data_IF_840250254937
#
_entry.id   IF_840250254937
#
_cell.length_a   1.000
_cell.length_b   1.000
_cell.length_c   1.000
_cell.angle_alpha   90.00
_cell.angle_beta   90.00
_cell.angle_gamma   90.00
#
_symmetry.space_group_name_H-M   'P 1'
#
loop_
_entity.id
_entity.type
_entity.pdbx_description
1 polymer ?
#
# COMPACT_ATOMS: atom_id res chain seq x y z
N UNK A 1 24.50 3.02 22.44
CA UNK A 1 24.10 3.14 21.34
C UNK A 1 25.04 2.05 20.80
N UNK A 2 24.55 1.04 19.71
CA UNK A 2 25.61 0.19 19.14
C UNK A 2 25.76 0.65 17.61
N UNK A 3 27.42 0.63 17.60
CA UNK A 3 27.70 1.21 16.11
C UNK A 3 27.66 0.74 15.31
N UNK A 4 27.64 -1.04 15.68
CA UNK A 4 27.40 -1.94 14.81
C UNK A 4 26.37 -2.69 13.90
N UNK A 5 25.01 -1.90 14.62
CA UNK A 5 23.19 -1.80 14.53
C UNK A 5 23.23 -1.85 13.53
N UNK A 6 22.49 -2.43 12.67
CA UNK A 6 22.25 -1.84 11.12
C UNK A 6 21.38 -0.82 11.28
N UNK A 7 20.81 -0.38 11.78
CA UNK A 7 19.71 0.78 12.02
C UNK A 7 20.89 2.60 12.38
N UNK A 8 21.61 1.92 13.08
CA UNK A 8 22.78 2.73 14.14
C UNK A 8 23.80 3.25 12.37
N UNK A 9 24.31 2.03 12.15
CA UNK A 9 25.47 2.63 10.96
C UNK A 9 24.85 4.05 10.49
N UNK A 10 23.80 3.93 9.38
CA UNK A 10 23.62 5.47 8.49
C UNK A 10 23.67 6.56 9.30
N UNK A 11 23.30 6.21 10.99
CA UNK A 11 23.21 7.41 11.60
C UNK A 11 24.40 8.40 12.21
N UNK A 12 25.98 7.21 12.49
CA UNK A 12 26.86 6.76 13.08
C UNK A 12 27.40 7.87 13.37
N UNK A 13 27.74 8.99 12.76
CA UNK A 13 28.17 10.26 12.66
C UNK A 13 28.14 11.24 13.66
N UNK A 14 26.07 10.77 13.41
CA UNK A 14 25.61 11.71 14.86
C UNK A 14 25.46 11.18 16.10
N UNK A 15 26.00 10.01 15.95
CA UNK A 15 25.86 8.83 17.51
C UNK A 15 27.47 9.26 18.26
N UNK A 16 28.59 9.39 16.89
CA UNK A 16 29.76 10.06 17.38
C UNK A 16 30.01 11.42 18.10
N UNK A 17 29.23 12.10 17.45
CA UNK A 17 29.50 13.45 17.44
C UNK A 17 28.44 13.59 19.34
N UNK A 18 27.37 13.50 19.37
CA UNK A 18 26.68 13.13 21.09
C UNK A 18 27.10 12.06 21.89
N UNK A 19 28.27 11.44 21.68
CA UNK A 19 28.63 10.24 22.53
C UNK A 19 30.06 10.92 23.25
N UNK A 20 30.44 12.35 22.59
CA UNK A 20 31.31 12.94 23.70
C UNK A 20 30.82 14.19 24.44
N UNK A 21 30.82 13.81 25.58
CA UNK A 21 30.68 14.96 27.16
C UNK A 21 30.44 16.41 26.26
N UNK A 22 31.59 16.99 25.94
CA UNK A 22 31.63 17.65 25.41
C UNK A 22 30.32 18.81 24.35
N UNK A 23 29.81 17.83 23.80
CA UNK A 23 29.03 18.30 22.80
C UNK A 23 27.45 18.51 23.47
N UNK A 24 27.69 18.53 24.73
CA UNK A 24 26.39 18.92 25.66
C UNK A 24 26.63 20.01 26.79
N UNK A 25 27.61 20.47 26.46
CA UNK A 25 27.88 21.52 27.33
C UNK A 25 27.65 23.02 26.74
N UNK A 26 27.13 22.82 25.36
CA UNK A 26 26.36 23.69 24.94
C UNK A 26 25.94 23.26 23.62
N UNK A 27 24.32 23.14 23.82
CA UNK A 27 23.40 22.96 22.55
C UNK A 27 22.88 23.85 22.10
N UNK A 28 23.29 24.20 20.42
CA UNK A 28 22.00 24.51 19.80
C UNK A 28 21.00 24.39 19.75
N UNK A 29 19.71 25.26 18.60
CA UNK A 29 18.46 24.79 18.13
C UNK A 29 18.55 23.27 17.20
N UNK A 30 19.44 23.86 16.32
CA UNK A 30 20.14 22.99 15.36
C UNK A 30 20.25 21.63 15.86
N UNK A 31 21.13 21.55 17.17
CA UNK A 31 21.36 19.95 17.98
C UNK A 31 20.18 19.80 18.41
N UNK A 32 19.02 20.51 19.21
CA UNK A 32 18.20 19.65 19.32
C UNK A 32 17.44 18.83 18.61
N UNK A 33 17.00 19.63 17.93
CA UNK A 33 16.28 19.15 16.32
C UNK A 33 17.07 17.26 15.57
N UNK A 34 18.38 17.76 15.42
CA UNK A 34 18.94 16.12 14.68
C UNK A 34 18.85 15.48 16.46
N UNK A 35 19.10 15.67 17.30
CA UNK A 35 18.97 14.67 18.82
C UNK A 35 17.38 14.64 18.64
N UNK A 36 16.20 15.05 18.38
CA UNK A 36 15.14 14.81 18.50
C UNK A 36 14.86 13.98 17.58
N UNK A 37 15.21 13.91 16.11
CA UNK A 37 14.65 13.42 15.04
C UNK A 37 15.53 12.48 14.65
N UNK A 38 16.54 12.37 14.97
CA UNK A 38 18.12 11.55 14.37
C UNK A 38 18.66 10.44 15.32
N UNK A 39 18.47 10.75 16.50
CA UNK A 39 19.58 10.12 17.53
C UNK A 39 18.29 9.27 18.34
N UNK A 40 17.02 10.06 19.10
CA UNK A 40 16.10 9.89 20.13
C UNK A 40 15.76 8.26 19.73
N UNK A 41 15.15 7.95 18.69
CA UNK A 41 14.50 7.20 17.98
C UNK A 41 15.24 5.37 18.20
N UNK A 42 17.04 5.86 17.51
CA UNK A 42 17.67 4.93 17.36
C UNK A 42 17.64 3.21 18.92
N UNK A 43 18.04 2.35 18.59
CA UNK A 43 17.82 0.89 19.52
C UNK A 43 19.02 1.55 20.48
N UNK A 44 18.67 1.94 21.88
CA UNK A 44 19.99 1.18 22.95
C UNK A 44 20.36 0.04 23.06
N UNK A 45 21.19 -0.30 23.44
CA UNK A 45 21.71 -1.57 23.89
C UNK A 45 21.08 -1.97 25.85
N UNK A 46 20.52 -0.65 26.49
CA UNK A 46 20.21 -1.02 27.27
C UNK A 46 18.44 -1.33 27.40
N UNK A 47 18.98 -2.06 28.57
CA UNK A 47 17.43 -3.15 29.08
C UNK A 47 16.50 -2.55 29.10
N UNK A 48 15.08 -2.42 28.47
CA UNK A 48 13.84 -1.97 28.86
C UNK A 48 13.57 -1.77 29.95
N UNK A 49 13.51 -0.41 30.36
CA UNK A 49 12.87 0.17 32.36
C UNK A 49 11.19 -0.80 31.82
N UNK A 50 10.95 -0.88 32.97
CA UNK A 50 9.70 -1.55 33.55
C UNK A 50 8.45 0.08 33.43
N UNK A 51 7.35 -0.38 32.68
CA UNK A 51 6.56 1.06 33.23
C UNK A 51 6.57 1.31 33.81
N UNK A 52 6.29 0.87 35.07
CA UNK A 52 5.87 1.13 36.37
C UNK A 52 6.97 1.94 36.87
N UNK A 53 8.42 1.47 36.26
CA UNK A 53 9.32 2.62 37.09
C UNK A 53 9.21 4.09 36.05
N UNK A 54 9.07 3.95 34.85
CA UNK A 54 8.86 5.64 34.26
C UNK A 54 7.53 5.90 34.56
N UNK A 55 6.41 5.15 34.84
CA UNK A 55 5.51 5.92 35.23
C UNK A 55 5.56 6.45 36.98
N UNK A 56 6.41 5.83 37.71
CA UNK A 56 6.63 6.76 38.61
C UNK A 56 7.79 7.89 38.58
N UNK A 57 8.72 7.86 37.68
CA UNK A 57 9.38 8.84 37.96
C UNK A 57 8.33 10.45 37.01
N UNK A 58 7.73 9.76 36.05
CA UNK A 58 6.66 10.50 36.01
C UNK A 58 5.64 11.78 36.45
N UNK A 59 5.51 10.83 37.93
CA UNK A 59 4.61 11.06 38.71
C UNK A 59 5.57 12.25 39.82
N UNK A 60 7.07 11.70 39.95
CA UNK A 60 7.26 12.33 40.86
C UNK A 60 8.09 13.87 40.15
N UNK A 61 8.40 13.81 38.57
CA UNK A 61 8.87 14.91 37.24
C UNK A 61 7.44 15.63 37.59
N UNK A 62 6.14 15.18 37.52
CA UNK A 62 4.85 16.25 37.21
C UNK A 62 5.23 17.23 38.89
N UNK A 63 5.26 16.29 40.11
CA UNK A 63 5.11 16.85 41.61
C UNK A 63 5.94 18.65 41.42
N UNK A 64 7.43 17.91 41.43
CA UNK A 64 8.55 18.91 41.06
C UNK A 64 8.02 20.18 39.93
N UNK A 65 7.64 19.76 38.85
CA UNK A 65 7.21 20.71 37.98
C UNK A 65 5.88 21.92 38.74
N UNK A 66 4.73 20.97 39.27
CA UNK A 66 3.71 21.35 40.03
C UNK A 66 4.08 22.42 40.81
N UNK A 67 5.01 21.79 41.83
CA UNK A 67 5.27 22.86 42.73
C UNK A 67 6.51 23.81 42.17
N UNK A 68 6.85 24.13 41.12
CA UNK A 68 8.01 24.89 40.37
C UNK A 68 6.58 25.92 39.96
N UNK A 69 5.72 25.63 39.29
CA UNK A 69 4.61 26.34 38.76
C UNK A 69 3.38 26.78 39.53
N UNK A 70 3.87 26.30 41.13
CA UNK A 70 2.77 26.84 42.38
C UNK A 70 1.40 26.47 41.75
N UNK A 71 1.16 25.55 41.65
CA UNK A 71 -0.26 24.36 40.90
C UNK A 71 -0.58 23.77 42.24
N UNK A 72 -1.03 24.42 43.38
CA UNK A 72 -1.10 23.70 44.67
C UNK A 72 -2.46 22.38 44.38
N UNK A 73 -3.55 22.51 43.75
CA UNK A 73 -4.33 21.48 43.53
C UNK A 73 -3.89 20.40 42.87
N UNK A 74 -3.14 20.35 42.01
CA UNK A 74 -1.90 19.31 41.17
C UNK A 74 -0.86 18.62 42.37
N UNK A 75 -0.56 19.68 42.91
CA UNK A 75 0.40 18.91 43.74
C UNK A 75 -0.23 18.21 45.43
N UNK A 76 -1.22 18.85 45.53
CA UNK A 76 -1.73 17.67 46.27
C UNK A 76 -2.43 16.33 46.20
N UNK A 77 -3.16 16.23 44.78
CA UNK A 77 -3.20 15.12 44.14
C UNK A 77 -2.44 14.27 43.87
N UNK A 78 -1.05 14.63 43.36
CA UNK A 78 0.36 14.05 42.95
C UNK A 78 0.49 13.90 44.45
N UNK A 79 0.90 14.27 45.36
CA UNK A 79 1.24 13.95 46.93
C UNK A 79 0.50 12.75 47.23
N UNK A 80 -0.70 12.79 47.21
CA UNK A 80 -1.54 11.78 47.98
C UNK A 80 -1.77 10.41 46.67
N UNK A 81 -0.83 10.43 45.50
CA UNK A 81 -0.75 9.26 44.93
C UNK A 81 0.89 9.03 45.23
N UNK A 82 1.75 9.64 45.67
CA UNK A 82 3.02 9.39 45.96
C UNK A 82 2.70 8.36 47.39
N UNK A 83 1.91 9.08 48.07
CA UNK A 83 2.08 8.31 49.74
C UNK A 83 1.14 7.20 49.60
N UNK A 84 0.21 6.76 48.60
CA UNK A 84 -0.71 5.74 48.24
C UNK A 84 0.54 4.37 47.63
N UNK A 85 1.49 5.13 46.74
CA UNK A 85 2.51 4.08 46.52
C UNK A 85 3.33 3.66 47.65
N UNK A 86 3.85 5.30 48.51
CA UNK A 86 4.55 4.61 49.38
C UNK A 86 4.37 3.48 50.77
N UNK A 87 3.04 3.84 50.78
CA UNK A 87 2.05 2.51 51.56
C UNK A 87 2.23 1.42 50.96
N UNK A 88 1.76 0.87 49.73
CA UNK A 88 1.80 -0.34 49.06
C UNK A 88 3.00 -0.96 49.67
N UNK A 89 4.54 0.31 48.85
CA UNK A 89 5.59 -0.66 49.55
C UNK A 89 6.03 -0.81 51.08
N UNK A 90 5.59 -0.15 51.54
CA UNK A 90 5.71 -0.07 53.32
C UNK A 90 4.83 -1.48 53.37
N UNK A 91 3.79 -2.29 52.79
CA UNK A 91 3.14 -3.32 53.47
C UNK A 91 4.45 -4.84 52.99
N UNK A 92 5.57 -4.26 52.30
CA UNK A 92 6.00 -5.40 51.83
C UNK A 92 7.71 -5.69 52.38
N UNK A 93 7.74 -4.96 54.12
CA UNK A 93 9.08 -4.88 54.80
C UNK A 93 9.88 -6.42 54.43
N UNK A 94 9.06 -7.40 54.46
CA UNK A 94 10.18 -8.44 54.21
C UNK A 94 11.36 -8.70 52.90
N UNK A 95 11.08 -7.28 52.65
CA UNK A 95 12.05 -7.46 50.89
C UNK A 95 13.03 -6.31 51.45
N UNK A 96 14.45 -7.07 51.60
CA UNK A 96 15.45 -6.36 52.31
C UNK A 96 16.21 -4.78 51.13
N UNK A 97 15.42 -5.05 50.08
CA UNK A 97 15.32 -3.58 49.60
C UNK A 97 14.58 -2.40 49.91
N UNK A 98 13.35 -2.82 50.66
CA UNK A 98 12.38 -1.95 51.00
C UNK A 98 12.68 -1.75 52.44
N UNK A 99 13.14 -2.48 53.57
CA UNK A 99 13.28 -2.63 54.63
C UNK A 99 14.28 -1.21 55.28
N UNK A 100 15.54 -1.38 53.82
CA UNK A 100 16.43 -0.23 54.34
C UNK A 100 16.02 1.43 53.38
N UNK A 101 14.31 1.13 53.15
CA UNK A 101 14.65 2.48 52.72
C UNK A 101 13.11 2.73 53.29
N UNK A 102 12.66 1.80 54.61
CA UNK A 102 11.46 1.97 55.91
C UNK A 102 11.22 3.33 56.22
N UNK A 103 12.80 3.82 56.82
CA UNK A 103 12.37 5.46 57.30
C UNK A 103 11.89 6.45 56.27
N UNK A 104 12.60 6.04 55.44
CA UNK A 104 12.03 7.45 54.45
C UNK A 104 10.35 7.50 53.30
N UNK A 105 10.20 5.87 53.35
CA UNK A 105 8.74 5.52 53.37
C UNK A 105 7.85 6.24 54.28
N UNK A 106 8.08 6.44 55.93
CA UNK A 106 7.51 6.59 56.77
C UNK A 106 7.37 8.28 56.90
N UNK A 107 8.33 8.33 56.43
CA UNK A 107 8.71 9.81 56.72
C UNK A 107 7.80 10.28 55.42
N UNK A 108 7.44 10.09 54.46
CA UNK A 108 6.65 10.55 53.45
C UNK A 108 5.16 10.42 53.74
N UNK A 109 4.83 9.42 54.23
CA UNK A 109 3.52 9.41 54.71
C UNK A 109 2.98 10.79 56.24
N UNK A 110 4.29 10.98 56.64
CA UNK A 110 3.90 12.14 57.82
C UNK A 110 3.74 13.39 56.93
N UNK A 111 2.45 14.54 57.14
CA UNK A 111 2.20 15.76 56.85
C UNK A 111 3.58 17.07 57.02
N UNK A 112 4.73 16.60 58.02
CA UNK A 112 5.32 17.35 58.68
C UNK A 112 6.68 17.36 57.05
N UNK A 113 7.11 15.97 56.68
CA UNK A 113 7.86 15.90 55.31
C UNK A 113 7.76 16.63 54.36
N UNK A 114 5.99 17.26 54.06
CA UNK A 114 5.90 17.94 52.95
C UNK A 114 5.37 19.28 53.35
N UNK A 115 5.91 19.69 54.58
CA UNK A 115 5.98 21.54 54.84
C UNK A 115 6.63 22.35 54.07
N UNK A 116 8.36 22.02 53.94
CA UNK A 116 8.84 22.34 53.46
C UNK A 116 9.98 21.56 52.25
N UNK A 117 9.08 20.87 51.24
CA UNK A 117 9.39 20.10 50.62
C UNK A 117 10.38 20.68 49.37
N UNK A 118 11.41 20.24 49.22
CA UNK A 118 12.28 20.82 48.05
C UNK A 118 12.29 20.31 46.89
N UNK A 119 13.30 20.69 45.97
CA UNK A 119 13.27 19.85 44.51
C UNK A 119 14.61 18.88 44.61
N UNK A 120 15.19 19.17 45.09
CA UNK A 120 15.89 18.39 45.79
C UNK A 120 16.09 16.92 46.76
N UNK A 121 15.04 17.32 47.42
CA UNK A 121 14.15 16.11 48.28
C UNK A 121 13.59 15.49 48.01
N UNK A 122 12.82 15.67 46.89
CA UNK A 122 11.94 15.11 45.73
C UNK A 122 13.04 14.13 44.37
N UNK A 123 13.75 14.50 44.15
CA UNK A 123 14.92 14.21 43.54
C UNK A 123 15.72 12.85 44.03
N UNK A 124 15.84 13.20 45.51
CA UNK A 124 16.46 11.96 46.26
C UNK A 124 15.62 11.19 46.15
N UNK A 125 14.31 11.23 46.93
CA UNK A 125 13.04 10.35 46.77
C UNK A 125 12.96 9.38 45.82
N UNK A 126 13.25 10.37 43.83
CA UNK A 126 12.96 9.32 43.16
C UNK A 126 14.00 8.38 42.90
N UNK A 127 15.58 8.96 42.90
CA UNK A 127 16.21 7.92 43.31
C UNK A 127 15.96 6.61 43.72
N UNK A 128 16.17 7.04 44.91
CA UNK A 128 15.98 5.60 45.86
C UNK A 128 14.93 4.67 45.56
N UNK A 129 13.22 5.36 45.25
CA UNK A 129 12.29 4.39 45.24
C UNK A 129 12.01 3.90 44.04
N UNK A 130 12.51 4.48 43.01
CA UNK A 130 12.29 4.01 41.35
C UNK A 130 12.39 2.46 41.33
N UNK A 131 14.01 1.81 42.10
CA UNK A 131 13.95 0.69 42.15
C UNK A 131 13.08 -0.43 42.61
N UNK A 132 12.36 0.06 43.70
CA UNK A 132 11.94 -0.82 44.61
C UNK A 132 9.99 -0.64 43.89
N UNK A 133 9.67 0.54 43.12
CA UNK A 133 8.30 0.38 42.54
C UNK A 133 7.57 -0.65 41.51
N UNK A 134 8.90 -1.32 40.68
CA UNK A 134 8.36 -2.83 40.49
C UNK A 134 8.43 -4.16 41.28
N UNK A 135 8.40 -3.77 42.95
CA UNK A 135 7.99 -4.86 43.53
C UNK A 135 6.45 -4.56 44.06
N UNK A 136 5.90 -3.22 43.76
CA UNK A 136 4.40 -3.60 44.47
C UNK A 136 4.03 -4.78 43.04
N UNK A 137 3.35 -5.87 43.70
CA UNK A 137 2.78 -6.36 42.81
C UNK A 137 1.44 -6.11 42.04
N UNK A 138 1.30 -6.76 40.99
CA UNK A 138 0.20 -6.67 40.33
C UNK A 138 -0.72 -7.28 40.43
N UNK A 139 -1.19 -7.32 42.22
CA UNK A 139 -2.69 -7.78 42.56
C UNK A 139 -3.62 -6.71 43.05
N UNK A 140 -4.87 -7.01 42.43
CA UNK A 140 -5.75 -6.00 42.36
C UNK A 140 -6.21 -5.04 40.64
N UNK A 141 -5.60 -5.54 40.11
CA UNK A 141 -6.39 -4.65 38.49
C UNK A 141 -7.81 -5.45 39.10
N UNK A 142 -8.33 -4.93 38.82
CA UNK A 142 -9.65 -5.38 38.76
C UNK A 142 -9.55 -5.93 36.91
N UNK A 143 -10.09 -7.12 36.92
CA UNK A 143 -10.57 -7.44 35.01
C UNK A 143 -11.11 -6.25 34.56
N UNK A 144 -10.17 -4.96 33.62
CA UNK A 144 -11.27 -3.94 32.96
C UNK A 144 -11.81 -5.11 32.07
N UNK A 145 -13.03 -5.59 32.07
CA UNK A 145 -13.70 -6.28 30.86
C UNK A 145 -14.39 -5.00 29.82
N UNK A 146 -13.56 -5.11 28.92
CA UNK A 146 -13.89 -3.97 27.71
C UNK A 146 -15.17 -4.71 26.81
N UNK A 147 -16.23 -4.32 27.81
CA UNK A 147 -17.49 -4.82 26.61
C UNK A 147 -17.27 -3.92 25.90
N UNK A 148 -16.99 -3.85 24.63
CA UNK A 148 -17.07 -3.27 23.19
C UNK A 148 -18.20 -3.23 22.54
N UNK A 149 -19.30 -2.97 22.26
CA UNK A 149 -20.25 -3.44 21.29
C UNK A 149 -19.70 -2.87 20.00
N UNK A 150 -19.48 -3.47 18.79
CA UNK A 150 -18.64 -2.90 17.94
C UNK A 150 -20.25 -2.20 17.23
N UNK A 151 -19.60 -1.23 16.97
CA UNK A 151 -20.28 0.04 16.09
C UNK A 151 -20.05 -0.20 15.12
N UNK A 152 -20.81 -0.99 13.39
CA UNK A 152 -20.55 -1.26 12.49
C UNK A 152 -21.04 0.10 11.87
N UNK A 153 -19.79 0.95 11.77
CA UNK A 153 -20.01 2.14 10.72
C UNK A 153 -20.08 1.97 9.67
N UNK A 154 -19.99 2.86 8.86
CA UNK A 154 -20.49 3.25 7.62
C UNK A 154 -19.46 2.12 7.07
N UNK A 155 -19.40 1.32 5.69
CA UNK A 155 -18.30 1.10 5.07
C UNK A 155 -17.50 1.83 4.63
N UNK A 156 -16.43 1.79 4.77
CA UNK A 156 -14.91 2.54 4.63
C UNK A 156 -14.40 1.55 3.67
N UNK A 157 -14.64 2.19 2.27
CA UNK A 157 -13.40 1.61 1.23
C UNK A 157 -11.84 1.61 1.15
N UNK A 158 -11.23 1.14 2.41
CA UNK A 158 -10.04 1.07 2.32
C UNK A 158 -9.22 0.27 0.68
N UNK A 159 -8.80 1.70 0.39
CA UNK A 159 -7.92 1.11 -1.21
C UNK A 159 -6.41 0.41 -0.29
N UNK A 160 -6.59 -0.78 -0.71
CA UNK A 160 -5.12 -1.43 -0.36
C UNK A 160 -4.26 -1.57 -1.79
N UNK A 161 -3.01 -0.34 -1.56
CA UNK A 161 -2.18 -0.31 -2.86
C UNK A 161 -1.59 -1.72 -3.14
N UNK A 162 -1.91 -2.06 -4.48
CA UNK A 162 -1.14 -3.62 -4.47
C UNK A 162 -1.95 -4.52 -4.74
N UNK A 163 -3.02 -4.74 -4.35
CA UNK A 163 -4.38 -5.60 -3.85
C UNK A 163 -5.47 -5.31 -4.63
N UNK A 164 -5.88 -3.92 -4.90
CA UNK A 164 -6.77 -3.16 -6.37
C UNK A 164 -6.31 -3.32 -7.26
N UNK A 165 -6.70 -3.94 -8.56
CA UNK A 165 -7.11 -3.60 -9.87
C UNK A 165 -6.72 -4.30 -10.89
N UNK A 166 -5.66 -5.44 -11.21
CA UNK A 166 -5.25 -6.04 -12.10
C UNK A 166 -5.83 -7.45 -12.51
N UNK A 167 -6.23 -8.25 -10.74
CA UNK A 167 -7.03 -9.19 -10.94
C UNK A 167 -7.95 -9.32 -10.96
N UNK A 168 -9.32 -8.41 -10.82
CA UNK A 168 -10.30 -7.82 -11.19
C UNK A 168 -10.21 -7.50 -12.11
N UNK A 169 -9.97 -6.93 -13.23
CA UNK A 169 -9.95 -6.52 -14.95
C UNK A 169 -9.73 -7.75 -15.73
N UNK A 170 -8.73 -8.01 -15.10
CA UNK A 170 -8.17 -9.80 -16.11
C UNK A 170 -9.54 -10.61 -15.92
N UNK A 171 -10.02 -10.84 -14.43
CA UNK A 171 -11.50 -11.49 -14.08
C UNK A 171 -12.67 -11.18 -15.12
N UNK A 172 -12.66 -10.06 -14.79
CA UNK A 172 -13.85 -9.36 -16.11
C UNK A 172 -13.62 -9.95 -17.23
N UNK A 173 -12.19 -9.55 -17.69
CA UNK A 173 -12.09 -9.99 -19.36
C UNK A 173 -12.45 -11.21 -19.84
N UNK A 174 -12.33 -12.19 -18.97
CA UNK A 174 -12.51 -13.65 -18.69
C UNK A 174 -13.78 -13.61 -19.07
N UNK A 175 -14.76 -13.43 -17.92
CA UNK A 175 -16.20 -13.69 -17.91
C UNK A 175 -16.59 -13.15 -19.70
N UNK A 176 -16.06 -11.73 -19.81
CA UNK A 176 -16.77 -10.84 -20.91
C UNK A 176 -16.53 -11.87 -22.19
N UNK A 177 -15.03 -12.39 -22.30
CA UNK A 177 -14.92 -13.04 -23.34
C UNK A 177 -15.74 -14.81 -23.12
N UNK A 178 -15.96 -15.22 -21.68
CA UNK A 178 -17.01 -16.58 -22.12
C UNK A 178 -18.56 -16.13 -22.54
N UNK A 179 -18.75 -14.83 -21.71
CA UNK A 179 -20.25 -14.61 -22.12
C UNK A 179 -20.57 -14.25 -23.77
N UNK A 180 -19.35 -12.88 -24.52
CA UNK A 180 -19.52 -12.81 -25.67
C UNK A 180 -19.39 -14.22 -26.75
N UNK A 181 -18.88 -15.19 -26.28
CA UNK A 181 -18.52 -16.30 -27.14
C UNK A 181 -19.95 -17.05 -27.04
N UNK A 182 -20.72 -17.26 -26.01
CA UNK A 182 -21.72 -17.45 -25.75
C UNK A 182 -23.03 -17.28 -26.32
N UNK A 183 -23.14 -15.73 -26.66
CA UNK A 183 -24.31 -14.70 -27.26
C UNK A 183 -23.93 -14.79 -28.97
N UNK A 184 -23.47 -15.00 -29.62
CA UNK A 184 -22.49 -14.94 -31.46
C UNK A 184 -23.70 -14.38 -31.77
N UNK A 185 -25.04 -14.92 -31.91
CA UNK A 185 -26.17 -14.71 -32.50
C UNK A 185 -26.73 -13.30 -32.46
N UNK A 186 -26.29 -12.24 -31.21
CA UNK A 186 -26.64 -11.20 -31.32
C UNK A 186 -26.01 -10.09 -32.34
N UNK A 187 -26.87 -9.67 -32.95
CA UNK A 187 -26.37 -8.63 -34.58
C UNK A 187 -25.39 -7.79 -33.84
N UNK A 188 -25.15 -7.57 -33.20
CA UNK A 188 -23.67 -6.51 -32.70
C UNK A 188 -22.55 -7.44 -32.52
N UNK A 189 -22.15 -8.57 -32.02
CA UNK A 189 -21.41 -9.43 -31.75
C UNK A 189 -20.91 -10.28 -33.09
N UNK A 190 -21.90 -10.27 -33.87
CA UNK A 190 -22.44 -10.84 -35.40
C UNK A 190 -21.59 -9.91 -36.31
N UNK A 191 -21.89 -8.70 -36.52
CA UNK A 191 -21.40 -7.92 -37.09
C UNK A 191 -19.67 -7.18 -36.64
N UNK A 192 -19.44 -7.62 -35.65
CA UNK A 192 -18.14 -7.10 -35.26
C UNK A 192 -17.00 -8.51 -35.43
N UNK A 193 -17.34 -9.69 -35.68
CA UNK A 193 -16.90 -10.88 -36.48
C UNK A 193 -16.99 -10.90 -37.78
N UNK A 194 -17.73 -10.25 -38.52
CA UNK A 194 -18.34 -9.94 -39.93
C UNK A 194 -17.32 -9.19 -40.56
N UNK A 195 -16.46 -8.51 -39.67
CA UNK A 195 -15.99 -6.87 -39.88
C UNK A 195 -16.57 -5.59 -40.52
N UNK A 196 -17.81 -5.61 -39.82
CA UNK A 196 -18.88 -4.61 -40.91
C UNK A 196 -18.72 -3.35 -40.11
N UNK A 197 -19.15 -2.53 -40.64
CA UNK A 197 -18.94 -0.97 -39.74
C UNK A 197 -20.00 -1.46 -38.76
N UNK A 198 -19.29 -0.71 -37.65
CA UNK A 198 -20.25 -0.38 -36.38
C UNK A 198 -21.16 1.03 -36.17
N UNK A 199 -21.89 1.09 -35.49
CA UNK A 199 -22.54 2.48 -35.76
C UNK A 199 -22.97 2.79 -33.88
N UNK A 200 -23.04 4.64 -33.80
CA UNK A 200 -23.07 4.75 -32.67
C UNK A 200 -24.35 3.48 -32.04
N UNK A 201 -25.40 3.32 -32.56
CA UNK A 201 -26.36 2.49 -31.94
C UNK A 201 -25.54 1.02 -31.37
N UNK A 202 -24.42 0.57 -32.25
CA UNK A 202 -24.65 -0.39 -32.20
C UNK A 202 -23.64 -0.57 -30.72
N UNK A 203 -22.59 0.41 -30.36
CA UNK A 203 -22.03 0.25 -28.94
C UNK A 203 -22.95 0.79 -28.21
N UNK A 204 -23.79 1.67 -28.02
CA UNK A 204 -24.89 1.65 -26.93
C UNK A 204 -25.38 0.23 -26.47
N UNK A 205 -25.95 -0.95 -27.42
CA UNK A 205 -26.10 -1.83 -27.26
C UNK A 205 -24.89 -2.87 -27.10
N UNK A 206 -24.02 -2.59 -26.94
CA UNK A 206 -23.00 -3.54 -26.45
C UNK A 206 -22.55 -3.03 -25.33
N UNK A 207 -22.93 -1.71 -24.76
CA UNK A 207 -22.52 -1.85 -23.40
C UNK A 207 -23.89 -1.79 -22.77
N UNK A 208 -24.88 -2.04 -23.30
CA UNK A 208 -26.65 -2.47 -22.13
C UNK A 208 -26.31 -3.85 -22.16
N UNK A 209 -25.58 -4.58 -23.27
CA UNK A 209 -25.12 -6.29 -22.94
C UNK A 209 -24.53 -6.28 -22.02
N UNK A 210 -23.22 -6.09 -22.09
CA UNK A 210 -22.18 -6.16 -20.63
C UNK A 210 -22.45 -5.58 -20.18
N UNK A 211 -23.64 -5.00 -19.74
CA UNK A 211 -23.66 -3.97 -18.07
C UNK A 211 -24.79 -4.78 -17.70
N UNK A 212 -25.82 -5.68 -18.47
CA UNK A 212 -27.06 -6.75 -18.31
C UNK A 212 -26.48 -7.95 -17.93
N UNK A 213 -25.41 -8.46 -18.63
CA UNK A 213 -24.49 -9.70 -18.63
C UNK A 213 -24.22 -9.97 -16.99
N UNK A 214 -23.88 -8.85 -15.89
CA UNK A 214 -23.19 -9.05 -14.66
C UNK A 214 -22.17 -9.65 -14.84
N UNK A 215 -21.49 -9.30 -15.83
CA UNK A 215 -19.95 -9.59 -16.01
C UNK A 215 -18.79 -8.96 -15.47
N UNK A 216 -19.15 -7.73 -15.49
CA UNK A 216 -18.53 -6.81 -14.40
C UNK A 216 -19.07 -5.13 -13.98
N UNK A 217 -18.77 -4.58 -13.30
CA UNK A 217 -19.53 -3.40 -12.97
C UNK A 217 -19.41 -2.52 -13.95
N UNK A 218 -19.90 -1.18 -14.02
CA UNK A 218 -20.06 -0.10 -14.77
C UNK A 218 -18.72 0.49 -14.76
N UNK A 219 -17.81 0.68 -13.94
CA UNK A 219 -16.53 1.22 -14.19
C UNK A 219 -15.47 0.06 -14.55
N UNK A 220 -15.91 -1.45 -14.92
CA UNK A 220 -15.12 -2.16 -15.92
C UNK A 220 -15.03 -1.78 -17.03
N UNK A 221 -16.36 -1.66 -17.78
CA UNK A 221 -16.84 -1.25 -18.81
C UNK A 221 -15.50 0.14 -19.56
N UNK A 222 -16.38 1.04 -18.58
CA UNK A 222 -15.39 2.28 -18.77
C UNK A 222 -13.75 2.21 -19.02
N UNK A 223 -13.29 1.25 -17.85
CA UNK A 223 -11.86 1.21 -17.72
C UNK A 223 -11.72 0.63 -19.64
N UNK A 224 -12.31 -0.54 -19.43
CA UNK A 224 -12.56 -1.31 -21.00
C UNK A 224 -12.15 -0.63 -22.54
N UNK A 225 -13.52 0.37 -22.04
CA UNK A 225 -13.56 1.89 -23.49
C UNK A 225 -11.78 2.76 -23.29
N UNK A 226 -11.71 2.86 -22.55
CA UNK A 226 -9.65 3.88 -22.23
C UNK A 226 -8.89 3.17 -22.68
N UNK A 227 -8.48 1.62 -22.32
CA UNK A 227 -7.65 0.69 -22.57
C UNK A 227 -7.57 0.39 -24.12
N UNK A 228 -8.58 0.53 -24.76
CA UNK A 228 -8.82 -0.26 -26.04
C UNK A 228 -9.30 0.67 -27.14
N UNK A 229 -9.21 2.13 -26.68
CA UNK A 229 -9.48 2.94 -27.46
C UNK A 229 -10.90 3.03 -28.00
N UNK A 230 -12.15 2.65 -27.42
CA UNK A 230 -13.13 2.24 -27.97
C UNK A 230 -14.03 0.50 -27.06
N UNK A 231 -15.16 0.91 -27.37
CA UNK A 231 -16.10 -0.69 -26.86
C UNK A 231 -15.91 -1.31 -27.99
N UNK A 232 -16.49 -1.21 -29.22
CA UNK A 232 -15.93 -1.84 -30.25
C UNK A 232 -14.28 -3.07 -30.41
N UNK A 233 -13.69 -1.87 -30.07
CA UNK A 233 -12.18 -2.89 -30.07
C UNK A 233 -11.85 -3.34 -29.16
N UNK A 234 -12.55 -3.24 -27.72
CA UNK A 234 -12.78 -4.20 -26.75
C UNK A 234 -12.78 -5.39 -26.93
N UNK A 235 -14.28 -5.49 -27.50
CA UNK A 235 -14.79 -7.03 -27.71
C UNK A 235 -14.66 -7.73 -28.90
N UNK A 236 -14.12 -6.89 -30.06
CA UNK A 236 -12.87 -7.27 -30.96
C UNK A 236 -11.99 -8.12 -30.20
N UNK A 237 -11.09 -7.71 -30.02
CA UNK A 237 -10.03 -8.00 -28.89
C UNK A 237 -10.48 -9.44 -28.17
N UNK A 238 -12.09 -9.37 -27.59
CA UNK A 238 -12.03 -10.65 -26.96
C UNK A 238 -12.66 -11.78 -27.81
N UNK A 239 -13.52 -11.55 -28.61
CA UNK A 239 -14.14 -12.52 -29.66
C UNK A 239 -13.28 -13.16 -30.96
N UNK A 240 -12.28 -12.30 -31.47
CA UNK A 240 -11.76 -12.31 -32.92
C UNK A 240 -12.72 -11.90 -34.05
N UNK A 241 -11.80 -12.42 -34.99
CA UNK A 241 -12.64 -12.15 -36.46
C UNK A 241 -12.56 -13.55 -36.52
N UNK A 242 -13.92 -13.84 -38.00
CA UNK A 242 -14.13 -15.07 -38.47
C UNK A 242 -13.50 -15.23 -39.32
N UNK A 243 -12.38 -16.62 -39.55
CA UNK A 243 -11.52 -16.45 -40.51
C UNK A 243 -11.69 -16.41 -41.78
N UNK A 244 -13.08 -17.03 -42.07
CA UNK A 244 -13.22 -16.89 -43.48
C UNK A 244 -13.45 -15.03 -44.01
N UNK A 245 -13.86 -14.17 -43.04
CA UNK A 245 -13.74 -13.03 -43.30
C UNK A 245 -12.15 -12.51 -43.57
N UNK A 246 -11.42 -12.48 -42.66
CA UNK A 246 -10.11 -12.07 -42.53
C UNK A 246 -9.70 -12.86 -43.88
N UNK A 247 -9.79 -13.90 -44.65
CA UNK A 247 -9.08 -14.68 -45.30
C UNK A 247 -9.99 -13.65 -47.10
N UNK A 248 -11.14 -13.41 -46.70
CA UNK A 248 -11.60 -12.33 -47.52
C UNK A 248 -11.46 -11.09 -47.69
N UNK A 249 -11.12 -10.32 -47.04
CA UNK A 249 -10.18 -9.20 -46.57
C UNK A 249 -8.62 -8.95 -47.18
N UNK A 250 -8.13 -10.40 -47.24
CA UNK A 250 -6.55 -10.47 -47.35
C UNK A 250 -6.66 -11.04 -48.51
N UNK A 251 -7.35 -11.48 -49.05
CA UNK A 251 -7.62 -12.28 -50.38
C UNK A 251 -7.66 -11.07 -51.46
N UNK A 252 -8.27 -9.91 -51.11
CA UNK A 252 -8.46 -8.49 -51.93
C UNK A 252 -6.58 -8.11 -52.21
N UNK A 253 -5.75 -8.08 -51.17
CA UNK A 253 -4.69 -7.60 -50.98
C UNK A 253 -3.61 -8.45 -51.90
N UNK A 254 -3.92 -9.70 -51.47
CA UNK A 254 -3.32 -11.12 -52.40
C UNK A 254 -4.08 -11.26 -54.14
N UNK A 255 -4.86 -10.54 -54.53
CA UNK A 255 -5.38 -10.55 -55.76
C UNK A 255 -4.90 -10.35 -56.74
N UNK A 256 -4.31 -10.93 -57.73
CA UNK A 256 -3.06 -10.39 -59.30
C UNK A 256 -2.20 -10.78 -59.18
N UNK A 257 -1.19 -11.31 -57.63
CA UNK A 257 0.06 -10.90 -57.42
C UNK A 257 0.10 -13.09 -56.91
N UNK A 258 1.32 -13.06 -57.81
CA UNK A 258 2.31 -14.43 -57.50
C UNK A 258 2.72 -14.68 -56.78
N UNK A 259 2.66 -15.38 -55.30
CA UNK A 259 2.86 -15.15 -54.23
C UNK A 259 3.94 -16.42 -53.89
N UNK A 260 5.23 -16.23 -53.32
CA UNK A 260 5.83 -17.50 -53.19
C UNK A 260 5.72 -18.16 -51.35
N UNK A 261 6.18 -19.08 -50.80
CA UNK A 261 5.55 -19.83 -50.24
C UNK A 261 5.53 -19.01 -48.64
N UNK A 262 6.75 -17.99 -49.01
CA UNK A 262 6.94 -17.15 -47.52
C UNK A 262 6.12 -16.58 -47.54
N UNK A 263 5.20 -15.27 -48.35
CA UNK A 263 4.30 -14.48 -48.09
C UNK A 263 2.97 -15.10 -48.36
N UNK A 264 2.92 -16.53 -48.42
CA UNK A 264 1.77 -17.32 -48.17
C UNK A 264 1.61 -17.44 -46.73
N UNK A 265 2.85 -18.02 -46.37
CA UNK A 265 2.73 -18.35 -45.12
C UNK A 265 2.84 -17.32 -43.91
N UNK A 266 3.20 -15.97 -44.23
CA UNK A 266 3.25 -14.50 -43.66
C UNK A 266 1.58 -14.21 -43.66
N UNK A 267 0.94 -14.63 -45.14
CA UNK A 267 -0.30 -14.15 -45.01
C UNK A 267 -1.13 -14.51 -43.86
N UNK A 268 -1.22 -15.76 -44.09
CA UNK A 268 -1.80 -17.17 -42.74
C UNK A 268 -1.28 -16.82 -41.65
N UNK A 269 0.06 -16.10 -41.23
CA UNK A 269 -0.29 -15.77 -39.67
C UNK A 269 -0.77 -14.62 -39.34
N UNK A 270 -1.11 -13.34 -40.39
CA UNK A 270 -1.93 -12.24 -39.91
C UNK A 270 -3.38 -12.44 -40.18
N UNK A 271 -3.69 -13.63 -40.90
CA UNK A 271 -5.09 -14.29 -41.29
C UNK A 271 -5.29 -14.84 -39.40
N UNK A 272 -4.51 -15.56 -39.42
CA UNK A 272 -4.73 -16.65 -37.67
C UNK A 272 -4.36 -15.59 -36.25
N UNK A 273 -3.69 -14.64 -36.62
CA UNK A 273 -3.55 -13.22 -35.65
C UNK A 273 -5.40 -12.44 -35.43
N UNK A 274 -5.45 -12.24 -37.08
CA UNK A 274 -6.95 -11.72 -36.62
C UNK A 274 -8.18 -12.16 -36.21
N UNK A 275 -7.97 -13.46 -36.55
CA UNK A 275 -8.82 -14.51 -35.93
C UNK A 275 -8.79 -14.78 -34.62
N UNK A 276 -7.74 -14.89 -33.44
CA UNK A 276 -7.13 -14.86 -32.10
C UNK A 276 -7.83 -13.47 -31.61
N UNK A 277 -7.07 -12.53 -32.24
CA UNK A 277 -7.44 -11.21 -31.74
C UNK A 277 -8.46 -9.94 -31.99
N UNK A 278 -8.62 -10.25 -33.23
CA UNK A 278 -9.63 -9.51 -34.15
C UNK A 278 -9.15 -8.24 -34.46
N UNK A 279 -8.29 -7.54 -33.80
CA UNK A 279 -7.26 -6.27 -34.25
C UNK A 279 -5.77 -6.61 -34.64
N UNK A 280 -5.14 -6.26 -35.15
CA UNK A 280 -3.38 -6.13 -35.38
C UNK A 280 -3.23 -4.82 -35.77
N UNK A 281 -1.86 -4.00 -34.72
CA UNK A 281 -1.86 -2.77 -35.14
C UNK A 281 -0.32 -3.02 -36.40
N UNK A 282 -0.33 -2.37 -37.33
CA UNK A 282 0.95 -2.91 -38.32
C UNK A 282 2.65 -2.96 -37.75
N UNK A 283 2.77 -2.54 -36.63
CA UNK A 283 3.75 -2.55 -35.86
C UNK A 283 4.10 -4.20 -35.75
N UNK A 284 3.31 -4.57 -35.34
CA UNK A 284 3.82 -5.95 -35.19
C UNK A 284 3.88 -6.93 -35.90
N UNK A 285 3.83 -6.51 -37.38
CA UNK A 285 4.28 -7.23 -38.42
C UNK A 285 5.97 -7.09 -38.32
N UNK A 286 6.73 -6.04 -37.68
CA UNK A 286 8.02 -6.40 -37.59
C UNK A 286 8.57 -7.10 -35.85
N UNK A 287 7.54 -7.42 -35.26
CA UNK A 287 7.90 -8.06 -34.41
C UNK A 287 8.11 -9.84 -34.38
N UNK A 288 8.45 -10.74 -33.63
CA UNK A 288 7.99 -12.25 -33.45
C UNK A 288 6.58 -12.45 -33.01
N UNK A 289 6.09 -13.10 -33.65
CA UNK A 289 6.61 -14.36 -35.02
C UNK A 289 6.93 -14.06 -36.29
N UNK A 290 6.45 -12.68 -36.49
CA UNK A 290 6.65 -12.55 -38.28
C UNK A 290 7.54 -12.17 -38.44
N UNK A 291 8.56 -11.53 -37.83
CA UNK A 291 9.97 -11.35 -38.32
C UNK A 291 10.67 -12.87 -38.34
N UNK A 292 10.15 -13.94 -37.85
CA UNK A 292 10.70 -15.35 -37.56
C UNK A 292 10.98 -15.81 -39.55
N UNK A 293 10.23 -15.23 -40.07
CA UNK A 293 10.06 -15.81 -41.98
C UNK A 293 11.31 -14.99 -42.18
N UNK A 294 11.44 -13.68 -42.13
CA UNK A 294 12.26 -12.90 -42.16
C UNK A 294 13.04 -11.60 -41.51
N UNK A 295 14.35 -11.31 -41.36
CA UNK A 295 14.55 -10.37 -40.12
C UNK A 295 14.17 -9.08 -40.76
N UNK A 296 13.92 -9.32 -41.81
CA UNK A 296 13.17 -7.45 -42.33
C UNK A 296 11.88 -7.34 -42.25
N UNK A 297 10.89 -8.00 -41.64
CA UNK A 297 9.83 -8.30 -41.78
C UNK A 297 8.78 -8.32 -42.94
N UNK A 298 7.92 -7.66 -43.19
CA UNK A 298 7.12 -7.14 -44.31
C UNK A 298 7.67 -6.55 -45.73
N UNK A 299 8.74 -5.95 -45.42
CA UNK A 299 9.61 -5.37 -46.46
C UNK A 299 11.01 -6.18 -46.72
N UNK A 300 10.78 -7.47 -46.01
CA UNK A 300 11.75 -8.77 -47.05
C UNK A 300 10.96 -9.33 -47.99
N UNK A 301 9.72 -9.42 -47.75
CA UNK A 301 8.76 -10.06 -48.54
C UNK A 301 7.94 -9.10 -49.57
N UNK A 302 8.06 -8.02 -49.45
CA UNK A 302 6.77 -7.47 -50.12
C UNK A 302 7.73 -5.84 -50.42
N UNK A 303 7.49 -5.46 -51.93
CA UNK A 303 7.79 -4.23 -52.26
C UNK A 303 7.02 -3.37 -51.08
N UNK A 304 7.66 -2.16 -51.30
CA UNK A 304 7.13 -0.80 -50.23
C UNK A 304 5.68 -0.41 -50.70
N UNK A 305 5.08 -0.22 -51.62
CA UNK A 305 3.98 0.11 -52.12
C UNK A 305 2.78 -1.39 -51.86
N UNK A 306 3.74 -2.42 -51.42
CA UNK A 306 2.57 -3.86 -51.51
C UNK A 306 2.59 -3.56 -49.61
N UNK A 307 3.51 -3.18 -48.99
CA UNK A 307 3.66 -2.78 -47.00
C UNK A 307 3.00 -1.77 -47.21
N UNK A 308 2.57 -0.63 -47.42
CA UNK A 308 1.50 0.56 -47.92
C UNK A 308 0.41 -0.28 -47.47
N UNK A 309 0.01 -0.82 -49.20
CA UNK A 309 -1.32 -1.53 -49.09
C UNK A 309 -1.83 -2.50 -48.31
N UNK A 310 -0.99 -2.99 -48.04
CA UNK A 310 -0.82 -4.01 -46.49
C UNK A 310 -1.20 -3.47 -44.99
N UNK A 311 -0.54 -2.30 -44.92
CA UNK A 311 -0.93 -1.79 -43.64
C UNK A 311 -2.32 -0.89 -44.37
N UNK A 312 -2.66 -0.20 -44.68
CA UNK A 312 -4.21 0.72 -45.49
C UNK A 312 -4.94 -0.38 -44.89
N UNK A 313 -5.00 -1.62 -45.75
CA UNK A 313 -5.98 -2.68 -45.50
C UNK A 313 -5.80 -3.19 -43.62
N UNK A 314 -5.20 -3.13 -43.28
CA UNK A 314 -5.04 -3.34 -41.55
C UNK A 314 -5.92 -2.23 -40.97
N UNK A 315 -5.62 -1.05 -41.48
CA UNK A 315 -5.56 0.34 -40.72
C UNK A 315 -7.84 0.22 -40.84
N UNK A 316 -8.10 -0.33 -42.41
CA UNK A 316 -9.19 -0.22 -42.38
C UNK A 316 -10.10 -1.00 -41.83
N UNK A 317 -9.42 -2.44 -41.48
CA UNK A 317 -10.15 -3.40 -41.05
C UNK A 317 -10.08 -2.83 -39.32
N UNK A 318 -9.47 -2.00 -38.84
CA UNK A 318 -9.10 -1.66 -37.51
C UNK A 318 -10.52 -0.38 -37.36
N UNK A 319 -10.61 0.70 -38.17
CA UNK A 319 -11.30 1.64 -38.57
C UNK A 319 -12.77 0.86 -38.64
N UNK A 320 -13.31 0.17 -38.93
CA UNK A 320 -14.62 -0.83 -38.75
C UNK A 320 -15.27 -1.06 -37.79
N UNK A 321 -14.27 -1.19 -37.03
CA UNK A 321 -14.36 -1.76 -35.51
C UNK A 321 -14.60 -0.12 -34.46
N UNK A 322 -14.20 0.82 -35.05
CA UNK A 322 -14.73 2.16 -34.12
C UNK A 322 -15.68 2.93 -35.24
N UNK A 323 -16.77 3.47 -34.21
CA UNK A 323 -18.10 4.24 -34.92
C UNK A 323 -17.71 5.68 -34.51
#
# INVERSE_FOLDING_TARGET
MNSENFVVRPKRRLVEKYASSEAWVSLSGEDFTELSQEVAGLPSQLEAEAEETKRFDVLVLKLQLAILRSQQPTVERLREQLKSLAGLLEEKPDIPLIKQQLPLLQDVQTDEWWQDVTLPMLEVLRKRLRGLVKLIEKQKRQPIYTNFEDLMGDEIAVELPGFTSSDNFEKFRAKARAFLRSHQDHVVIFKLRKNLQLTSSDLSELERILAQSGVGEAEDIVRAKEQSQGLGLFVRSLVGLEREVAKQELARFLSGKKLNSNQIEFANMIVDYLTEHGVMDAALLYESPFTDITPQGPDGLFTSSQVDELVSLLESVYARAVA
#
